data_IF_351975816897
#
_entry.id   IF_351975816897
#
_cell.length_a   1.000
_cell.length_b   1.000
_cell.length_c   1.000
_cell.angle_alpha   90.00
_cell.angle_beta   90.00
_cell.angle_gamma   90.00
#
_symmetry.space_group_name_H-M   'P 1'
#
loop_
_entity.id
_entity.type
_entity.pdbx_description
1 polymer ?
#
# COMPACT_ATOMS: atom_id res chain seq x y z
N UNK A 1 3.14 -1.31 16.66
CA UNK A 1 4.36 -0.69 17.75
C UNK A 1 4.19 0.17 18.76
N UNK A 2 2.87 0.75 18.84
CA UNK A 2 2.64 1.41 19.81
C UNK A 2 2.50 0.91 21.50
N UNK A 3 1.41 -0.22 21.45
CA UNK A 3 1.31 -1.59 22.42
C UNK A 3 3.00 -1.84 23.33
N UNK A 4 3.98 -2.25 22.32
CA UNK A 4 5.08 -2.65 22.97
C UNK A 4 5.50 -0.85 23.72
N UNK A 5 5.56 -0.05 23.06
CA UNK A 5 6.33 1.21 23.72
C UNK A 5 5.62 1.67 24.84
N UNK A 6 4.16 1.39 24.97
CA UNK A 6 3.29 1.42 26.34
C UNK A 6 3.75 0.85 27.24
N UNK A 7 4.09 -0.60 26.97
CA UNK A 7 4.18 -1.98 27.75
C UNK A 7 5.48 -1.47 28.46
N UNK A 8 6.46 -1.06 27.50
CA UNK A 8 8.14 -0.65 28.32
C UNK A 8 7.78 0.63 29.14
N UNK A 9 7.16 1.71 28.72
CA UNK A 9 7.00 2.75 29.15
C UNK A 9 6.23 2.68 30.86
N UNK A 10 5.00 1.50 31.10
CA UNK A 10 4.85 1.31 32.31
C UNK A 10 5.60 0.56 33.08
N UNK A 11 6.70 -0.18 32.07
CA UNK A 11 7.11 -1.22 33.17
C UNK A 11 8.34 -0.25 33.92
N UNK A 12 8.77 1.04 33.06
CA UNK A 12 9.96 1.63 33.51
C UNK A 12 9.40 2.77 34.16
N UNK A 13 8.00 3.10 34.77
CA UNK A 13 7.44 3.38 35.24
C UNK A 13 7.26 2.84 37.06
N UNK A 14 6.76 1.46 36.87
CA UNK A 14 7.12 1.07 38.19
C UNK A 14 8.50 0.69 38.95
N UNK A 15 9.37 0.72 37.73
CA UNK A 15 10.87 0.96 38.53
C UNK A 15 11.38 2.19 38.68
N UNK A 16 10.35 3.44 38.94
CA UNK A 16 10.42 4.65 39.18
C UNK A 16 11.41 5.74 38.38
N UNK A 17 11.25 4.82 37.09
CA UNK A 17 11.72 5.69 35.79
C UNK A 17 10.96 6.42 34.72
N UNK A 18 10.82 7.66 35.67
CA UNK A 18 9.26 8.39 34.89
C UNK A 18 10.59 9.10 33.39
N UNK A 19 9.74 9.15 32.12
CA UNK A 19 10.03 9.59 31.11
C UNK A 19 9.27 10.99 31.11
N UNK A 20 9.76 12.07 31.04
CA UNK A 20 8.96 13.09 30.55
C UNK A 20 7.82 12.88 29.39
N UNK A 21 6.85 13.53 28.49
CA UNK A 21 6.54 13.48 27.47
C UNK A 21 7.23 14.09 26.22
N UNK A 22 7.92 15.02 26.39
CA UNK A 22 8.94 15.84 25.48
C UNK A 22 10.03 14.43 25.14
N UNK A 23 10.29 13.96 25.89
CA UNK A 23 11.61 12.84 25.84
C UNK A 23 10.61 11.61 25.13
N UNK A 24 9.32 10.91 25.80
CA UNK A 24 8.99 9.83 24.88
C UNK A 24 8.42 10.27 23.42
N UNK A 25 8.33 11.92 23.05
CA UNK A 25 7.63 12.14 21.65
C UNK A 25 9.39 11.54 20.93
N UNK A 26 10.20 12.49 21.12
CA UNK A 26 11.69 11.91 20.78
C UNK A 26 12.23 10.92 20.48
N UNK A 27 11.80 9.85 21.42
CA UNK A 27 12.36 8.73 21.59
C UNK A 27 11.31 8.34 20.25
N UNK A 28 10.10 8.11 20.40
CA UNK A 28 9.24 7.61 19.34
C UNK A 28 9.71 7.83 17.55
N UNK A 29 9.35 9.29 17.86
CA UNK A 29 10.94 9.72 16.63
C UNK A 29 12.02 9.20 15.61
N UNK A 30 12.78 8.65 16.76
CA UNK A 30 13.90 8.07 16.31
C UNK A 30 13.97 6.67 16.28
N UNK A 31 12.62 6.11 16.54
CA UNK A 31 12.35 4.51 16.73
C UNK A 31 11.93 4.63 15.16
N UNK A 32 11.26 5.09 14.66
CA UNK A 32 10.45 4.81 13.11
C UNK A 32 11.59 4.79 11.96
N UNK A 33 11.26 4.02 11.24
CA UNK A 33 11.96 3.02 9.85
C UNK A 33 12.25 4.21 9.07
N UNK A 34 13.45 4.46 8.64
CA UNK A 34 13.80 5.70 7.33
C UNK A 34 12.94 6.06 6.60
N UNK A 35 11.99 5.18 6.10
CA UNK A 35 11.00 5.40 5.14
C UNK A 35 9.92 6.44 5.78
N UNK A 36 10.27 6.76 6.90
CA UNK A 36 9.11 7.63 7.95
C UNK A 36 9.77 9.04 8.17
N UNK A 37 11.10 9.19 7.46
CA UNK A 37 11.89 10.73 8.06
C UNK A 37 11.08 12.07 7.17
N UNK A 38 10.63 11.37 5.84
CA UNK A 38 9.95 13.08 5.57
C UNK A 38 8.25 13.04 6.64
N UNK A 39 8.04 12.20 7.14
CA UNK A 39 6.90 12.71 8.06
C UNK A 39 7.34 13.01 9.84
N UNK A 40 8.80 12.17 9.96
CA UNK A 40 9.18 12.98 11.13
C UNK A 40 9.67 14.33 10.56
N UNK A 41 10.11 14.54 9.43
CA UNK A 41 10.75 16.21 9.46
C UNK A 41 9.43 17.36 9.58
N UNK A 42 8.71 16.79 8.75
CA UNK A 42 7.50 17.70 8.81
C UNK A 42 6.58 17.91 9.74
N UNK A 43 6.66 16.91 10.76
CA UNK A 43 6.55 17.09 12.24
C UNK A 43 7.28 17.86 13.25
N UNK A 44 9.08 18.16 12.75
CA UNK A 44 9.75 18.60 13.42
C UNK A 44 9.54 19.79 13.02
N UNK A 45 9.12 20.39 12.09
CA UNK A 45 9.10 21.83 11.04
C UNK A 45 7.99 22.21 11.63
N UNK A 46 6.65 21.38 11.97
CA UNK A 46 5.58 22.34 12.08
C UNK A 46 4.57 22.49 13.61
N UNK A 47 5.67 21.37 14.20
CA UNK A 47 5.02 21.36 15.78
C UNK A 47 6.56 21.09 16.54
N UNK A 48 6.77 21.81 17.70
CA UNK A 48 6.96 22.16 18.94
C UNK A 48 7.42 20.83 20.05
N UNK A 49 8.54 19.97 19.95
CA UNK A 49 8.34 18.20 20.15
C UNK A 49 8.37 18.47 21.66
N UNK A 50 8.75 19.62 22.30
CA UNK A 50 8.54 19.55 23.77
C UNK A 50 6.93 19.76 24.41
N UNK A 51 6.43 20.71 23.58
CA UNK A 51 4.83 20.99 23.72
C UNK A 51 4.09 20.05 23.13
N UNK A 52 4.28 18.96 22.40
CA UNK A 52 3.47 18.26 21.33
C UNK A 52 2.80 16.87 22.31
N UNK A 53 1.58 16.92 22.39
CA UNK A 53 0.44 15.83 23.14
C UNK A 53 0.94 14.56 22.60
N UNK A 54 1.76 13.41 23.46
CA UNK A 54 2.05 11.93 23.10
C UNK A 54 0.72 11.42 22.16
N UNK A 55 -0.41 11.51 22.88
CA UNK A 55 -1.47 11.37 21.85
C UNK A 55 -1.68 11.98 20.24
N UNK A 56 -1.41 12.94 20.75
CA UNK A 56 -1.63 13.79 19.18
C UNK A 56 -0.18 12.72 18.28
N UNK A 57 0.73 12.99 18.61
CA UNK A 57 2.08 12.49 18.06
C UNK A 57 1.46 11.10 17.17
N UNK A 58 1.01 9.84 18.33
CA UNK A 58 0.52 8.29 17.87
C UNK A 58 -0.65 9.06 17.18
N UNK A 59 -1.82 9.75 16.84
CA UNK A 59 -2.52 10.04 15.84
C UNK A 59 -2.43 9.95 14.61
N UNK A 60 -1.16 11.21 14.30
CA UNK A 60 -0.40 11.65 13.59
C UNK A 60 0.44 10.21 12.83
N UNK A 61 0.80 9.87 13.14
CA UNK A 61 1.50 8.75 12.71
C UNK A 61 0.78 6.86 12.24
N UNK A 62 -0.38 6.86 13.27
CA UNK A 62 -1.40 6.06 12.54
C UNK A 62 -1.55 6.26 11.12
N UNK A 63 -2.39 7.49 11.55
CA UNK A 63 -3.53 7.91 10.44
C UNK A 63 -2.30 8.10 9.12
N UNK A 64 -0.83 8.15 9.23
CA UNK A 64 0.41 8.27 8.29
C UNK A 64 0.59 6.57 8.15
N UNK A 65 0.21 5.51 8.45
CA UNK A 65 0.63 4.07 8.67
C UNK A 65 -0.75 3.38 7.79
N UNK A 66 -1.67 4.37 7.98
CA UNK A 66 -3.21 3.79 7.40
C UNK A 66 -3.01 4.10 6.24
N UNK A 67 -2.56 5.11 5.80
CA UNK A 67 -2.53 5.71 4.21
C UNK A 67 -1.67 5.37 3.43
N UNK A 68 -0.43 4.85 3.83
CA UNK A 68 0.81 3.87 3.76
C UNK A 68 0.36 2.94 3.30
N UNK A 69 -0.89 2.16 4.10
CA UNK A 69 -1.35 0.73 3.92
C UNK A 69 -2.10 0.48 2.60
N UNK A 70 -2.99 1.75 2.20
CA UNK A 70 -4.13 2.38 1.43
C UNK A 70 -3.20 2.26 0.29
N UNK A 71 -2.21 3.00 -0.23
CA UNK A 71 -1.37 3.31 -1.03
C UNK A 71 -0.39 1.40 -1.71
N UNK A 72 0.02 1.14 -0.79
CA UNK A 72 0.43 -0.41 -1.28
C UNK A 72 -0.54 -0.99 -1.81
N UNK A 73 -1.64 -1.86 -0.96
CA UNK A 73 -2.58 -2.24 -1.68
C UNK A 73 -3.20 -1.68 -3.17
N UNK A 74 -3.20 -0.40 -3.53
CA UNK A 74 -3.28 0.00 -4.42
C UNK A 74 -2.56 -0.38 -5.85
N UNK A 75 -1.28 -0.24 -5.35
CA UNK A 75 0.20 -0.38 -6.15
C UNK A 75 0.24 -2.09 -6.00
N UNK A 76 -0.14 -2.88 -5.43
CA UNK A 76 -0.19 -4.19 -5.39
C UNK A 76 -1.51 -4.45 -6.25
N UNK A 77 -2.35 -3.91 -6.18
CA UNK A 77 -3.73 -4.56 -7.22
C UNK A 77 -3.28 -3.39 -8.43
N UNK A 78 -2.70 -2.59 -8.78
CA UNK A 78 -2.18 -2.33 -10.12
C UNK A 78 -0.86 -2.97 -10.64
N UNK A 79 0.22 -3.57 -9.86
CA UNK A 79 0.69 -4.59 -10.20
C UNK A 79 0.28 -5.90 -10.42
N UNK A 80 -0.57 -6.21 -9.99
CA UNK A 80 -1.69 -7.47 -10.06
C UNK A 80 -2.57 -7.40 -11.36
N UNK A 81 -3.38 -5.81 -11.55
CA UNK A 81 -3.88 -5.91 -12.70
C UNK A 81 -2.57 -5.73 -14.03
N UNK A 82 -1.71 -5.18 -13.84
CA UNK A 82 -0.59 -5.10 -14.86
C UNK A 82 0.03 -6.81 -15.50
N UNK A 83 -0.35 -7.58 -14.48
CA UNK A 83 0.29 -8.93 -14.41
C UNK A 83 -0.90 -9.70 -15.52
N UNK A 84 -1.90 -8.93 -15.22
CA UNK A 84 -3.42 -9.70 -15.64
C UNK A 84 -3.46 -9.67 -17.10
N UNK A 85 -3.09 -8.57 -17.66
CA UNK A 85 -3.32 -7.39 -18.31
C UNK A 85 -2.40 -8.00 -19.70
N UNK A 86 -1.83 -9.24 -19.68
CA UNK A 86 -0.90 -10.38 -20.48
C UNK A 86 -2.05 -10.30 -21.75
N UNK A 87 -3.03 -9.84 -22.31
CA UNK A 87 -3.33 -9.92 -24.12
C UNK A 87 -1.62 -10.12 -24.12
N UNK A 88 -1.52 -11.07 -25.58
CA UNK A 88 -0.65 -11.16 -25.93
C UNK A 88 -1.07 -11.14 -27.23
N UNK A 89 -1.31 -9.84 -27.80
CA UNK A 89 -0.44 -9.25 -28.76
C UNK A 89 0.89 -9.68 -29.72
N UNK A 90 1.10 -10.61 -30.42
CA UNK A 90 2.28 -10.90 -31.04
C UNK A 90 1.71 -10.18 -32.78
N UNK A 91 1.63 -8.64 -32.72
CA UNK A 91 2.06 -8.28 -34.65
C UNK A 91 3.51 -8.33 -34.21
N UNK A 92 3.74 -9.38 -35.52
CA UNK A 92 4.92 -9.33 -36.60
C UNK A 92 3.34 -9.88 -37.91
N UNK A 93 4.02 -8.76 -38.57
CA UNK A 93 3.69 -8.70 -40.18
C UNK A 93 4.09 -9.92 -41.34
N UNK A 94 3.38 -11.26 -41.62
CA UNK A 94 3.60 -11.69 -42.94
C UNK A 94 2.65 -12.39 -43.08
N UNK A 95 1.93 -12.41 -44.03
CA UNK A 95 1.08 -13.28 -44.81
C UNK A 95 -0.16 -13.91 -44.63
N UNK A 96 -1.28 -12.82 -44.84
CA UNK A 96 -2.15 -13.03 -45.05
C UNK A 96 -2.89 -14.37 -46.11
N UNK A 97 -3.08 -14.99 -45.24
CA UNK A 97 -4.20 -16.20 -45.76
C UNK A 97 -4.46 -17.14 -44.64
N UNK A 98 -4.05 -17.15 -43.18
CA UNK A 98 -4.57 -17.72 -41.72
C UNK A 98 -5.64 -16.98 -40.98
N UNK A 99 -6.02 -15.81 -41.23
CA UNK A 99 -6.92 -15.00 -40.54
C UNK A 99 -8.15 -15.21 -41.09
N UNK A 100 -8.68 -15.52 -42.17
CA UNK A 100 -10.00 -15.84 -42.82
C UNK A 100 -10.46 -17.38 -42.38
N UNK A 101 -9.20 -18.21 -42.69
CA UNK A 101 -9.84 -19.95 -41.90
C UNK A 101 -10.29 -19.78 -40.15
N UNK A 102 -9.62 -19.07 -39.85
CA UNK A 102 -10.06 -19.00 -38.29
C UNK A 102 -11.13 -17.99 -37.97
N UNK A 103 -11.24 -16.91 -38.61
CA UNK A 103 -12.96 -16.69 -38.70
C UNK A 103 -14.30 -17.14 -39.36
N UNK A 104 -13.80 -17.52 -40.01
CA UNK A 104 -13.94 -18.72 -41.23
C UNK A 104 -14.96 -20.01 -40.27
N UNK A 105 -14.16 -20.53 -39.34
CA UNK A 105 -14.57 -21.03 -38.12
C UNK A 105 -15.68 -20.68 -37.17
N UNK A 106 -14.93 -19.34 -36.71
CA UNK A 106 -15.85 -18.80 -35.70
C UNK A 106 -16.89 -18.66 -35.92
N UNK A 107 -16.74 -18.06 -37.51
CA UNK A 107 -18.62 -18.10 -37.81
C UNK A 107 -19.75 -18.84 -38.03
N UNK A 108 -18.76 -20.03 -38.69
CA UNK A 108 -19.53 -21.11 -38.53
C UNK A 108 -19.84 -22.24 -37.39
N UNK A 109 -19.15 -22.00 -35.96
CA UNK A 109 -19.48 -22.19 -35.15
C UNK A 109 -20.69 -21.70 -34.61
N UNK A 110 -20.57 -20.44 -34.55
CA UNK A 110 -21.92 -19.35 -34.56
C UNK A 110 -23.35 -19.60 -34.73
N UNK A 111 -23.14 -20.09 -36.48
CA UNK A 111 -24.33 -20.23 -36.80
C UNK A 111 -24.80 -21.71 -36.78
N UNK A 112 -23.81 -22.35 -36.22
CA UNK A 112 -24.16 -23.87 -35.58
C UNK A 112 -24.84 -23.61 -34.75
N UNK A 113 -24.35 -22.57 -33.59
CA UNK A 113 -24.78 -22.56 -32.34
C UNK A 113 -26.51 -21.92 -32.44
N UNK A 114 -26.38 -21.02 -33.12
CA UNK A 114 -27.27 -20.32 -34.45
C UNK A 114 -28.78 -21.39 -34.33
N UNK A 115 -28.46 -22.35 -35.21
CA UNK A 115 -29.58 -23.41 -35.70
C UNK A 115 -29.97 -24.58 -34.62
N UNK A 116 -29.08 -24.71 -33.46
CA UNK A 116 -29.00 -25.98 -32.23
C UNK A 116 -29.95 -24.90 -31.42
N UNK A 117 -30.46 -23.99 -31.67
CA UNK A 117 -31.38 -23.19 -30.39
C UNK A 117 -33.08 -23.06 -31.20
N UNK A 118 -33.61 -23.86 -32.23
CA UNK A 118 -34.75 -24.06 -32.01
C UNK A 118 -34.90 -25.70 -31.93
#
# INVERSE_FOLDING_TARGET
MFTRFTNITNALQALDKVYPNSEMVRKILRCLPRAWMPKVTSIDEAKDLNTLPLEDLLGSLMTHELFVTRKDDDEENEKRKKKVIALKSSTNEETNDESDQELALITRKFKRFLANKK
#
